data_IF_000125281238
#
_entry.id   IF_000125281238
#
_cell.length_a   1.000
_cell.length_b   1.000
_cell.length_c   1.000
_cell.angle_alpha   90.00
_cell.angle_beta   90.00
_cell.angle_gamma   90.00
#
_symmetry.space_group_name_H-M   'P 1'
#
loop_
_entity.id
_entity.type
_entity.pdbx_description
1 polymer ?
#
# COMPACT_ATOMS: atom_id res chain seq x y z
N UNK A 1 9.50 8.68 -10.55
CA UNK A 1 9.32 7.94 -11.50
C UNK A 1 8.42 6.76 -10.85
N UNK A 2 7.52 5.90 -10.98
CA UNK A 2 7.44 5.13 -10.27
C UNK A 2 7.30 3.42 -10.59
N UNK A 3 7.46 2.35 -10.39
CA UNK A 3 7.46 1.18 -10.71
C UNK A 3 6.40 0.45 -10.87
N UNK A 4 5.45 1.08 -9.79
CA UNK A 4 3.66 0.71 -9.72
C UNK A 4 3.28 1.25 -9.10
N UNK A 5 1.87 1.84 -9.56
CA UNK A 5 0.65 2.70 -9.62
C UNK A 5 -0.28 2.70 -9.71
N UNK A 6 -1.50 2.49 -9.11
CA UNK A 6 -2.59 2.85 -9.55
C UNK A 6 -3.55 3.95 -8.92
N UNK A 7 -4.44 4.22 -9.37
CA UNK A 7 -5.89 5.20 -8.91
C UNK A 7 -7.21 4.61 -9.17
N UNK A 8 -7.92 4.61 -8.62
CA UNK A 8 -9.26 3.96 -8.95
C UNK A 8 -9.99 4.96 -9.50
N UNK A 9 -10.85 4.98 -10.49
CA UNK A 9 -11.32 5.91 -10.94
C UNK A 9 -10.80 7.01 -11.70
N UNK A 10 -9.53 7.06 -11.82
CA UNK A 10 -8.77 7.91 -12.22
C UNK A 10 -7.66 7.46 -13.85
N UNK A 11 -7.56 6.42 -13.79
CA UNK A 11 -7.20 5.90 -14.76
C UNK A 11 -8.69 5.06 -15.50
N UNK A 12 -8.29 5.03 -17.21
CA UNK A 12 -9.07 4.35 -18.21
C UNK A 12 -9.11 3.01 -17.93
N UNK A 13 -10.36 2.88 -17.20
CA UNK A 13 -10.79 1.60 -17.45
C UNK A 13 -10.59 0.97 -16.26
N UNK A 14 -9.93 1.46 -14.89
CA UNK A 14 -10.07 1.58 -13.58
C UNK A 14 -11.20 1.92 -12.51
N UNK A 15 -11.99 1.98 -13.48
CA UNK A 15 -13.32 2.20 -12.79
C UNK A 15 -14.37 0.40 -12.88
N UNK A 16 -13.33 -0.63 -13.00
CA UNK A 16 -14.31 -1.67 -12.83
C UNK A 16 -12.95 -2.61 -11.75
N UNK A 17 -14.13 -3.64 -10.55
CA UNK A 17 -13.35 -4.14 -9.56
C UNK A 17 -12.28 -5.12 -10.16
N UNK A 18 -13.04 -5.66 -11.15
CA UNK A 18 -11.81 -6.86 -12.21
C UNK A 18 -10.52 -6.07 -12.62
N UNK A 19 -10.44 -5.08 -12.84
CA UNK A 19 -9.43 -4.77 -13.93
C UNK A 19 -8.38 -4.06 -12.56
N UNK A 20 -8.55 -3.30 -11.55
CA UNK A 20 -8.20 -3.17 -10.40
C UNK A 20 -7.60 -4.23 -10.04
N UNK A 21 -7.83 -5.71 -10.04
CA UNK A 21 -7.90 -6.91 -9.44
C UNK A 21 -6.52 -7.35 -10.17
N UNK A 22 -6.66 -7.35 -11.80
CA UNK A 22 -5.73 -7.34 -12.58
C UNK A 22 -4.49 -7.18 -12.17
N UNK A 23 -4.56 -5.64 -11.98
CA UNK A 23 -3.45 -4.63 -11.85
C UNK A 23 -2.62 -5.49 -10.75
N UNK A 24 -3.15 -5.40 -9.61
CA UNK A 24 -2.65 -6.24 -8.56
C UNK A 24 -2.41 -7.58 -8.17
N UNK A 25 -2.67 -8.01 -9.09
CA UNK A 25 -2.33 -9.79 -9.00
C UNK A 25 -1.25 -10.37 -9.52
N UNK A 26 -0.60 -10.03 -10.68
CA UNK A 26 0.85 -9.89 -10.93
C UNK A 26 1.93 -9.65 -9.41
N UNK A 27 1.38 -8.63 -8.70
CA UNK A 27 2.08 -8.47 -7.12
C UNK A 27 1.64 -9.36 -6.01
N UNK A 28 0.72 -9.67 -6.59
CA UNK A 28 -0.06 -10.44 -4.77
C UNK A 28 0.49 -11.82 -4.99
N UNK A 29 1.40 -11.78 -3.71
CA UNK A 29 2.13 -13.16 -3.51
C UNK A 29 1.31 -13.95 -2.56
N UNK A 30 0.39 -12.76 -1.62
CA UNK A 30 -0.63 -13.51 -0.50
C UNK A 30 -1.35 -12.80 -0.28
N UNK A 31 -3.17 -13.16 -0.57
CA UNK A 31 -4.05 -12.05 -0.19
C UNK A 31 -5.36 -12.80 0.61
N UNK A 32 -5.04 -12.63 1.62
CA UNK A 32 -6.10 -13.31 2.64
C UNK A 32 -7.37 -12.45 3.02
N UNK A 33 -8.45 -12.12 2.46
CA UNK A 33 -9.15 -11.40 2.86
C UNK A 33 -9.26 -10.10 2.34
N UNK A 34 -8.75 -9.65 1.87
CA UNK A 34 -8.93 -8.38 0.32
C UNK A 34 -9.53 -8.34 -0.89
N UNK A 35 -10.53 -7.84 -1.12
CA UNK A 35 -11.03 -8.03 -2.64
C UNK A 35 -11.11 -6.28 -3.55
N UNK A 36 -11.41 -6.32 -4.74
CA UNK A 36 -11.74 -4.57 -5.64
C UNK A 36 -13.18 -4.80 -5.75
N UNK A 37 -13.63 -3.68 -4.79
CA UNK A 37 -15.22 -3.70 -4.91
C UNK A 37 -15.59 -2.24 -5.45
N UNK A 38 -16.76 -2.44 -5.96
CA UNK A 38 -17.35 -1.03 -6.62
C UNK A 38 -18.93 -0.70 -5.13
N UNK A 39 -18.31 0.87 -4.34
CA UNK A 39 -19.27 1.19 -3.56
C UNK A 39 -19.82 1.88 -4.30
N UNK A 40 -21.01 2.48 -5.48
CA UNK A 40 -21.60 3.46 -6.25
C UNK A 40 -20.59 3.67 -6.82
N UNK A 41 -20.08 3.31 -7.57
CA UNK A 41 -19.13 4.24 -8.04
C UNK A 41 -17.51 4.35 -7.84
N UNK A 42 -17.56 4.40 -6.62
CA UNK A 42 -15.99 4.25 -5.78
C UNK A 42 -15.37 2.95 -5.75
N UNK A 43 -15.02 2.76 -6.44
CA UNK A 43 -13.99 1.34 -7.33
C UNK A 43 -12.59 1.59 -5.84
N UNK A 44 -12.56 -0.10 -5.49
CA UNK A 44 -11.49 0.58 -4.56
C UNK A 44 -10.79 -0.96 -3.80
N UNK A 45 -10.24 -1.10 -2.97
CA UNK A 45 -9.60 -2.69 -3.14
C UNK A 45 -9.84 -2.36 -1.25
N UNK A 46 -10.64 -3.15 -0.94
CA UNK A 46 -11.41 -3.25 0.70
C UNK A 46 -10.79 -4.65 1.18
N UNK A 47 -10.97 -4.61 2.77
CA UNK A 47 -11.10 -6.20 3.51
C UNK A 47 -12.40 -6.62 3.00
N UNK A 48 -12.52 -8.04 3.31
CA UNK A 48 -13.42 -9.08 2.93
C UNK A 48 -13.93 -10.13 4.57
N UNK A 49 -13.09 -9.95 5.28
CA UNK A 49 -13.13 -10.70 6.73
C UNK A 49 -13.26 -10.16 7.87
N UNK A 50 -13.13 -8.74 7.72
CA UNK A 50 -13.00 -7.81 9.44
C UNK A 50 -10.93 -7.80 8.86
N UNK A 51 -11.29 -7.94 10.51
CA UNK A 51 -9.37 -7.79 11.47
C UNK A 51 -8.84 -8.79 11.60
N UNK A 52 -7.60 -8.94 10.64
CA UNK A 52 -6.16 -9.60 10.20
C UNK A 52 -6.59 -10.13 8.76
N UNK A 53 -7.92 -9.20 7.86
CA UNK A 53 -7.47 -9.16 6.60
C UNK A 53 -5.93 -8.92 6.12
N UNK A 54 -5.37 -9.13 5.16
CA UNK A 54 -3.76 -9.16 4.98
C UNK A 54 -3.58 -9.41 3.26
N UNK A 55 -2.76 -8.30 2.87
CA UNK A 55 -2.33 -9.26 1.60
C UNK A 55 -0.94 -8.43 1.86
N UNK A 56 0.19 -9.47 0.78
CA UNK A 56 1.28 -8.94 0.78
C UNK A 56 1.71 -8.54 -0.98
N UNK A 57 2.31 -7.06 -1.14
CA UNK A 57 2.47 -7.21 -2.92
C UNK A 57 3.80 -7.09 -2.29
N UNK A 58 4.32 -7.57 -3.46
CA UNK A 58 6.02 -7.96 -4.07
C UNK A 58 6.01 -7.91 -5.32
N UNK A 59 7.22 -6.41 -5.53
CA UNK A 59 7.73 -6.26 -6.27
C UNK A 59 8.96 -6.64 -6.83
N UNK A 60 8.70 -7.61 -7.66
CA UNK A 60 10.77 -8.26 -7.72
C UNK A 60 11.80 -7.93 -8.57
N UNK A 61 12.98 -7.80 -8.53
CA UNK A 61 13.83 -7.38 -9.69
C UNK A 61 13.60 -5.78 -10.10
N UNK A 62 13.51 -5.27 -8.96
CA UNK A 62 13.50 -3.71 -9.05
C UNK A 62 13.85 -3.20 -10.68
N UNK A 63 13.71 -2.65 -11.35
CA UNK A 63 14.24 -1.40 -12.36
C UNK A 63 14.43 -0.36 -12.37
N UNK A 64 13.82 0.33 -10.77
CA UNK A 64 14.36 1.84 -10.81
C UNK A 64 14.34 1.35 -9.16
N UNK A 65 14.88 2.33 -8.27
CA UNK A 65 14.82 2.17 -7.16
C UNK A 65 13.15 2.97 -6.19
N UNK A 66 12.94 2.62 -5.24
CA UNK A 66 11.97 2.92 -4.60
C UNK A 66 12.17 3.05 -3.03
N UNK A 67 11.82 4.63 -2.72
CA UNK A 67 12.50 5.36 -1.46
C UNK A 67 10.96 5.74 -0.95
N UNK A 68 9.64 5.90 -1.64
CA UNK A 68 8.33 6.57 -1.15
C UNK A 68 7.22 5.31 -1.59
N UNK A 69 6.19 4.95 -0.24
CA UNK A 69 4.85 4.25 -0.65
C UNK A 69 3.91 4.95 -0.29
N UNK A 70 3.13 5.35 -1.63
CA UNK A 70 2.18 6.54 -1.63
C UNK A 70 0.64 5.60 -1.23
N UNK A 71 -0.47 5.81 0.15
CA UNK A 71 -1.54 5.34 -0.08
C UNK A 71 -2.55 6.52 -0.25
N UNK A 72 -3.32 5.78 -1.18
CA UNK A 72 -4.65 7.10 -1.24
C UNK A 72 -5.71 6.54 -0.36
N UNK A 73 -6.12 6.82 0.73
CA UNK A 73 -7.11 5.96 1.49
C UNK A 73 -8.45 6.73 1.49
N UNK A 74 -9.52 5.97 1.26
CA UNK A 74 -11.10 6.53 1.54
C UNK A 74 -11.37 6.75 3.22
N UNK A 75 -11.44 7.81 3.80
CA UNK A 75 -11.85 7.93 4.78
C UNK A 75 -13.33 8.60 5.19
N UNK A 76 -13.74 7.53 5.92
CA UNK A 76 -15.38 8.00 6.14
C UNK A 76 -15.90 7.96 7.56
N UNK A 77 -17.19 7.85 7.96
CA UNK A 77 -17.88 8.10 8.91
C UNK A 77 -18.88 7.16 9.16
N UNK A 78 -19.37 6.88 10.35
CA UNK A 78 -20.59 5.79 10.70
C UNK A 78 -20.16 4.77 11.58
N UNK A 79 -20.58 3.83 11.66
CA UNK A 79 -20.40 2.34 12.53
C UNK A 79 -19.50 1.47 11.45
N UNK A 80 -19.79 2.00 9.95
CA UNK A 80 -19.09 1.07 8.93
C UNK A 80 -17.83 1.02 9.64
N UNK A 81 -17.24 2.20 9.49
CA UNK A 81 -16.14 2.75 9.94
C UNK A 81 -15.18 2.92 10.75
N UNK A 82 -15.75 2.81 11.87
CA UNK A 82 -15.34 2.86 13.21
C UNK A 82 -14.52 1.58 13.70
N UNK A 83 -13.15 2.86 14.10
CA UNK A 83 -12.08 2.06 14.23
C UNK A 83 -11.41 1.62 13.46
N UNK A 84 -11.60 2.17 12.28
CA UNK A 84 -10.76 1.40 10.67
C UNK A 84 -9.76 1.71 10.90
N UNK A 85 -8.74 1.09 10.85
CA UNK A 85 -6.95 1.13 10.49
C UNK A 85 -6.52 0.05 10.04
N UNK A 86 -5.45 0.42 9.32
CA UNK A 86 -4.79 -0.66 8.71
C UNK A 86 -3.45 -0.42 9.18
N UNK A 87 -2.69 -1.15 9.21
CA UNK A 87 -0.78 -1.55 9.40
C UNK A 87 -0.12 -1.49 8.05
N UNK A 88 0.57 -1.07 8.06
CA UNK A 88 2.10 -1.19 6.57
C UNK A 88 3.20 -1.20 6.94
N UNK A 89 3.67 -2.77 6.69
CA UNK A 89 5.18 -2.87 6.72
C UNK A 89 5.74 -2.88 5.45
N UNK A 90 6.91 -2.52 5.29
CA UNK A 90 8.17 -2.37 4.01
C UNK A 90 9.28 -3.61 4.40
N UNK A 91 9.61 -4.18 3.40
CA UNK A 91 10.77 -5.07 3.52
C UNK A 91 11.47 -4.80 2.14
N UNK A 92 12.47 -5.49 2.19
CA UNK A 92 13.96 -5.16 1.00
C UNK A 92 14.64 -6.33 0.75
N UNK A 93 14.67 -7.24 0.59
CA UNK A 93 16.19 -8.21 -0.28
C UNK A 93 16.94 -7.71 -1.14
N UNK A 94 17.97 -7.53 -1.18
CA UNK A 94 18.95 -7.59 -2.02
C UNK A 94 19.30 -8.32 -2.87
N UNK A 95 19.27 -7.80 -4.23
CA UNK A 95 19.23 -8.75 -5.58
C UNK A 95 20.53 -9.67 -4.48
N UNK A 96 19.99 -11.46 -5.47
CA UNK A 96 20.98 -12.77 -4.91
C UNK A 96 20.76 -12.97 -3.26
N UNK A 97 20.34 -12.26 -2.66
CA UNK A 97 19.88 -12.78 -0.67
C UNK A 97 18.99 -13.77 -0.74
N UNK A 98 19.12 -14.36 0.13
CA UNK A 98 18.02 -15.65 0.13
C UNK A 98 16.24 -15.21 0.77
N UNK A 99 15.65 -16.06 0.74
CA UNK A 99 14.14 -15.48 1.48
C UNK A 99 13.98 -15.58 2.78
N UNK A 100 14.81 -15.61 3.33
CA UNK A 100 15.23 -15.52 5.14
C UNK A 100 16.24 -13.66 5.26
N UNK A 101 16.29 -13.16 4.19
CA UNK A 101 17.22 -12.07 4.22
C UNK A 101 16.61 -10.92 4.16
N UNK A 102 14.89 -10.86 4.55
CA UNK A 102 13.84 -9.28 4.18
C UNK A 102 14.39 -8.41 5.21
N UNK A 103 15.14 -7.21 4.82
CA UNK A 103 15.55 -6.16 5.99
C UNK A 103 14.28 -5.44 6.15
N UNK A 104 13.89 -5.03 7.06
CA UNK A 104 12.73 -3.80 7.23
C UNK A 104 13.74 -2.29 6.62
N UNK A 105 12.88 -1.85 5.96
CA UNK A 105 12.90 -0.46 5.20
C UNK A 105 12.58 0.70 5.81
N UNK A 106 11.36 0.88 6.79
CA UNK A 106 11.00 1.48 7.87
C UNK A 106 10.17 0.84 9.18
N UNK A 107 9.81 2.04 10.11
CA UNK A 107 8.79 1.54 11.61
C UNK A 107 7.98 1.53 10.25
N UNK A 108 6.63 0.43 11.34
CA UNK A 108 5.13 0.16 10.71
C UNK A 108 4.97 1.59 10.50
N UNK A 109 4.03 1.66 9.75
CA UNK A 109 2.72 3.63 9.54
C UNK A 109 1.49 2.36 9.91
N UNK A 110 0.66 3.14 10.58
CA UNK A 110 -0.63 2.42 10.61
C UNK A 110 -1.40 4.32 10.36
N UNK A 111 -2.72 3.79 9.65
CA UNK A 111 -3.40 4.51 9.01
C UNK A 111 -5.20 4.34 9.16
N UNK A 112 -5.52 5.54 9.73
CA UNK A 112 -7.15 5.32 9.85
C UNK A 112 -7.64 5.47 9.00
N UNK A 113 -8.92 4.80 8.91
CA UNK A 113 -10.08 4.67 7.73
C UNK A 113 -11.18 5.32 8.42
N UNK A 114 -11.12 6.39 9.53
CA UNK A 114 -11.84 6.81 10.04
C UNK A 114 -11.71 8.46 10.00
N UNK A 115 -12.95 8.98 10.10
CA UNK A 115 -13.13 10.62 10.56
C UNK A 115 -14.39 10.62 10.98
N UNK A 116 -14.50 11.78 11.55
CA UNK A 116 -15.91 12.54 12.12
C UNK A 116 -16.28 13.60 10.96
N UNK A 117 -16.08 13.91 10.05
CA UNK A 117 -16.51 14.42 8.92
C UNK A 117 -18.17 13.91 7.89
N UNK A 118 -19.20 14.59 7.92
CA UNK A 118 -20.22 13.68 7.15
C UNK A 118 -19.95 13.59 5.82
N UNK A 119 -18.80 13.58 5.21
CA UNK A 119 -18.18 13.18 3.93
C UNK A 119 -17.69 11.44 3.83
N UNK A 120 -17.51 11.17 2.23
CA UNK A 120 -16.09 10.44 2.48
C UNK A 120 -15.31 11.12 1.48
N UNK A 121 -14.15 11.08 2.47
CA UNK A 121 -12.96 12.12 1.43
C UNK A 121 -11.83 11.27 1.21
N UNK A 122 -10.64 11.29 0.29
CA UNK A 122 -9.45 10.48 -0.06
C UNK A 122 -8.38 11.44 0.63
N UNK A 123 -7.63 10.61 1.49
CA UNK A 123 -6.28 11.31 1.86
C UNK A 123 -4.82 10.59 1.60
N UNK A 124 -4.03 11.04 1.63
CA UNK A 124 -2.51 10.59 0.83
C UNK A 124 -2.28 10.46 2.36
N UNK A 125 -1.21 9.30 2.15
CA UNK A 125 -0.35 8.58 3.44
C UNK A 125 0.98 8.53 2.72
N UNK A 126 2.10 8.60 3.11
CA UNK A 126 3.57 8.35 2.54
C UNK A 126 4.56 8.13 3.71
N UNK A 127 4.69 6.96 3.17
CA UNK A 127 6.00 5.76 3.97
C UNK A 127 7.08 5.97 3.36
N UNK A 128 8.13 6.74 3.86
CA UNK A 128 9.75 6.82 3.42
C UNK A 128 10.46 5.75 3.57
N UNK A 129 11.21 5.16 3.07
CA UNK A 129 11.85 4.08 3.03
C UNK A 129 12.97 4.49 3.37
N UNK A 130 13.61 4.59 4.44
CA UNK A 130 14.97 5.18 5.19
C UNK A 130 16.20 3.77 5.46
N UNK A 131 15.61 2.78 5.13
CA UNK A 131 16.29 1.45 6.13
C UNK A 131 16.05 1.84 6.92
N UNK A 132 16.53 0.42 7.66
CA UNK A 132 15.75 0.39 9.10
C UNK A 132 16.20 1.00 10.77
N UNK A 133 16.46 1.06 11.83
CA UNK A 133 16.70 1.79 13.33
C UNK A 133 18.18 2.00 13.03
N UNK A 134 18.91 1.35 12.16
CA UNK A 134 20.24 1.58 12.87
C UNK A 134 21.09 2.96 11.63
N UNK A 135 21.34 3.78 12.37
CA UNK A 135 21.78 5.39 12.25
C UNK A 135 22.74 5.12 10.51
N UNK A 136 22.87 5.10 9.44
CA UNK A 136 23.58 5.79 8.63
C UNK A 136 23.52 5.57 7.63
N UNK A 137 22.48 6.30 6.48
CA UNK A 137 22.10 6.51 5.26
C UNK A 137 21.38 5.25 4.55
N UNK A 138 20.93 6.09 3.69
CA UNK A 138 19.97 5.75 2.62
C UNK A 138 19.45 3.88 2.59
N UNK A 139 18.79 3.44 3.25
CA UNK A 139 18.25 2.09 2.67
C UNK A 139 16.86 2.29 1.74
N UNK A 140 17.25 2.79 0.46
CA UNK A 140 15.87 2.61 -0.48
C UNK A 140 16.30 1.15 -1.48
N UNK A 141 15.07 0.93 -1.51
CA UNK A 141 15.07 -0.66 -1.97
C UNK A 141 15.42 -0.47 -3.96
N UNK A 142 16.26 -0.49 -3.70
CA UNK A 142 17.60 -0.40 -4.35
C UNK A 142 17.22 -1.48 -6.18
N UNK A 143 17.89 -1.10 -6.65
CA UNK A 143 17.60 -1.94 -8.19
C UNK A 143 18.02 -3.01 -7.85
N UNK A 144 17.34 -4.00 -8.75
CA UNK A 144 17.71 -5.66 -8.82
C UNK A 144 17.36 -6.46 -7.85
N UNK A 145 16.89 -5.22 -6.77
CA UNK A 145 16.26 -6.70 -5.38
C UNK A 145 15.09 -6.52 -5.31
N UNK A 146 14.08 -7.20 -4.31
CA UNK A 146 12.73 -7.09 -4.06
C UNK A 146 12.51 -6.66 -3.22
N UNK A 147 11.05 -5.45 -3.45
CA UNK A 147 10.48 -4.94 -2.71
C UNK A 147 8.76 -5.66 -1.74
N UNK A 148 8.71 -5.98 -0.86
CA UNK A 148 7.53 -6.51 -0.43
C UNK A 148 6.80 -5.76 1.02
N UNK A 149 5.71 -5.46 0.34
CA UNK A 149 5.07 -4.49 1.05
C UNK A 149 3.94 -5.63 1.32
N UNK A 150 3.65 -5.33 3.25
CA UNK A 150 2.48 -6.11 3.74
C UNK A 150 1.20 -4.82 4.39
N UNK A 151 -0.04 -5.30 4.17
CA UNK A 151 -0.74 -4.45 4.42
C UNK A 151 -1.92 -5.27 5.34
N UNK A 152 -2.48 -5.08 6.57
CA UNK A 152 -3.29 -5.69 7.33
C UNK A 152 -4.26 -4.74 8.15
N UNK A 153 -5.31 -5.36 7.98
CA UNK A 153 -6.82 -4.37 8.92
C UNK A 153 -6.58 -4.96 10.55
N UNK A 154 -5.78 -3.59 10.92
CA UNK A 154 -5.64 -4.32 12.55
C UNK A 154 -6.58 -3.35 13.30
N UNK A 155 -7.76 -2.82 12.67
CA UNK A 155 -8.59 -2.11 13.69
C UNK A 155 -9.98 -1.86 12.38
N UNK A 156 -11.16 -2.08 13.61
CA UNK A 156 -12.70 -1.52 12.64
C UNK A 156 -13.01 -3.06 11.82
N UNK A 157 -14.07 -2.88 11.38
CA UNK A 157 -14.64 -4.11 10.15
C UNK A 157 -14.22 -3.69 8.49
N UNK A 158 -13.98 -2.47 8.27
CA UNK A 158 -13.72 -1.79 6.84
C UNK A 158 -12.47 -1.11 6.75
N UNK A 159 -12.07 -1.04 5.78
CA UNK A 159 -10.81 0.13 5.26
C UNK A 159 -11.15 -0.11 3.40
N UNK A 160 -10.87 1.24 3.23
CA UNK A 160 -10.65 0.94 1.73
C UNK A 160 -9.52 1.79 1.13
N UNK A 161 -8.41 1.21 -0.12
CA UNK A 161 -7.72 1.74 -0.84
C UNK A 161 -8.21 2.45 -2.05
N UNK A 162 -8.07 3.23 -2.56
CA UNK A 162 -8.29 3.62 -3.31
C UNK A 162 -7.05 4.05 -4.23
N UNK A 163 -5.93 3.68 -3.98
CA UNK A 163 -4.96 4.40 -5.03
C UNK A 163 -3.63 3.36 -4.21
N UNK A 164 -2.16 3.46 -5.10
CA UNK A 164 -1.29 2.96 -4.16
C UNK A 164 0.12 3.29 -5.37
N UNK A 165 0.87 4.15 -5.05
CA UNK A 165 1.92 4.07 -5.64
C UNK A 165 3.45 4.15 -5.22
N UNK A 166 4.50 3.47 -5.71
CA UNK A 166 5.28 2.37 -5.01
C UNK A 166 6.48 3.52 -5.99
N UNK A 167 7.21 4.47 -5.48
CA UNK A 167 8.12 5.27 -6.65
C UNK A 167 9.52 5.85 -6.16
N UNK A 168 10.49 6.27 -6.88
CA UNK A 168 11.84 7.13 -6.43
C UNK A 168 10.92 8.08 -6.58
N UNK A 169 11.25 9.51 -5.57
CA UNK A 169 11.18 11.01 -5.63
C UNK A 169 12.36 10.96 -5.51
N UNK A 170 13.10 11.55 -6.65
CA UNK A 170 14.73 12.72 -6.43
C UNK A 170 14.09 13.78 -5.78
N UNK A 171 14.60 14.15 -4.27
CA UNK A 171 14.57 15.55 -4.03
C UNK A 171 14.98 16.54 -4.55
N UNK A 172 14.16 17.43 -5.33
CA UNK A 172 14.65 18.56 -5.90
C UNK A 172 14.93 19.56 -4.50
N UNK A 173 15.93 19.66 -4.52
CA UNK A 173 16.81 20.99 -3.27
C UNK A 173 16.24 22.20 -3.95
N UNK A 174 15.27 22.57 -3.51
CA UNK A 174 14.90 23.91 -3.66
C UNK A 174 15.52 24.97 -2.62
#
# INVERSE_FOLDING_TARGET
PCVFSFVSGLERNLNKPKVLLSKLKPYLTNNRGWDAVDDNGKNGFVPTMGIGSKFTLELKQLKEPVNILTFMVMTSYGAKWESSKIRVEAFFRKKGGSDKEYEKLAKPMEISGEHNKQTSETYVHEMQLTGGESEKGTAVAAVGGDLKVDVELIGGSTFKLMGMAFCHLTQINA
#
